data_IF_530896756264
#
_entry.id   IF_530896756264
#
_cell.length_a   1.000
_cell.length_b   1.000
_cell.length_c   1.000
_cell.angle_alpha   90.00
_cell.angle_beta   90.00
_cell.angle_gamma   90.00
#
_symmetry.space_group_name_H-M   'P 1'
#
loop_
_entity.id
_entity.type
_entity.pdbx_description
1 polymer ?
#
# COMPACT_ATOMS: atom_id res chain seq x y z
N UNK A 1 24.53 41.68 1.92
CA UNK A 1 24.16 40.11 0.95
C UNK A 1 24.15 39.49 2.12
N UNK A 2 22.59 39.30 2.42
CA UNK A 2 22.23 37.83 3.02
C UNK A 2 21.76 36.88 1.94
N UNK A 3 22.90 36.13 2.18
CA UNK A 3 22.59 34.73 1.90
C UNK A 3 21.42 33.96 2.52
N UNK A 4 20.43 33.99 1.79
CA UNK A 4 19.14 32.95 2.39
C UNK A 4 19.68 31.88 1.84
N UNK A 5 20.30 31.07 2.77
CA UNK A 5 20.27 29.32 2.59
C UNK A 5 19.22 28.52 2.73
N UNK A 6 18.88 28.75 1.73
CA UNK A 6 18.10 27.63 1.36
C UNK A 6 18.49 26.22 1.34
N UNK A 7 18.33 25.64 2.50
CA UNK A 7 18.60 24.20 3.05
C UNK A 7 18.40 23.18 1.82
N UNK A 8 19.66 22.46 1.38
CA UNK A 8 19.50 21.88 -0.13
C UNK A 8 18.33 20.81 0.42
N UNK A 9 17.18 20.87 -0.38
CA UNK A 9 16.41 20.15 -0.50
C UNK A 9 16.67 18.34 -0.41
N UNK A 10 17.73 18.13 -1.24
CA UNK A 10 18.52 17.03 -1.77
C UNK A 10 18.81 15.73 -0.87
N UNK A 11 18.71 14.94 -1.74
CA UNK A 11 18.82 13.38 -0.67
C UNK A 11 20.56 13.32 -0.61
N UNK A 12 20.87 13.37 0.46
CA UNK A 12 22.43 12.64 0.87
C UNK A 12 22.71 12.18 1.99
N UNK A 13 23.64 11.50 2.67
CA UNK A 13 24.17 11.11 3.20
C UNK A 13 23.87 11.42 4.56
N UNK A 14 23.55 12.59 4.96
CA UNK A 14 23.57 13.24 6.37
C UNK A 14 21.50 13.38 6.25
N UNK A 15 20.78 13.27 5.05
CA UNK A 15 19.78 13.52 4.77
C UNK A 15 19.10 12.42 3.52
N UNK A 16 18.40 11.34 4.64
CA UNK A 16 18.15 10.63 3.71
C UNK A 16 16.90 9.78 4.25
N UNK A 17 16.13 9.33 3.59
CA UNK A 17 14.86 8.04 4.32
C UNK A 17 15.71 6.90 4.71
N UNK A 18 15.15 6.54 5.76
CA UNK A 18 15.87 5.19 6.37
C UNK A 18 15.23 4.64 5.43
N UNK A 19 15.93 3.25 4.82
CA UNK A 19 16.01 2.42 3.57
C UNK A 19 16.67 1.30 4.27
N UNK A 20 16.12 0.53 3.84
CA UNK A 20 16.51 -1.28 4.58
C UNK A 20 16.36 -2.21 3.19
N UNK A 21 17.24 -2.89 2.71
CA UNK A 21 17.34 -4.32 1.87
C UNK A 21 16.47 -5.11 2.42
N UNK A 22 15.56 -5.42 1.51
CA UNK A 22 14.43 -6.83 1.60
C UNK A 22 14.64 -7.80 0.57
N UNK A 23 15.06 -7.78 -0.08
CA UNK A 23 15.91 -8.45 -1.53
C UNK A 23 16.72 -7.92 -2.38
N UNK A 24 17.92 -8.73 -2.05
CA UNK A 24 19.19 -7.98 -2.96
C UNK A 24 18.88 -8.57 -3.99
N UNK A 25 18.63 -9.66 -4.22
CA UNK A 25 18.47 -10.07 -5.40
C UNK A 25 17.36 -9.31 -6.18
N UNK A 26 16.48 -9.52 -6.03
CA UNK A 26 15.54 -8.64 -6.65
C UNK A 26 15.06 -7.08 -6.87
N UNK A 27 16.32 -6.56 -5.96
CA UNK A 27 16.52 -5.43 -5.85
C UNK A 27 15.28 -4.66 -4.94
N UNK A 28 14.57 -5.09 -4.13
CA UNK A 28 13.90 -4.97 -3.24
C UNK A 28 14.25 -4.21 -2.25
N UNK A 29 13.66 -2.68 -1.80
CA UNK A 29 14.07 -2.00 -0.44
C UNK A 29 12.72 -1.68 -0.07
N UNK A 30 12.85 -1.47 1.33
CA UNK A 30 11.92 -0.13 2.21
C UNK A 30 12.32 0.66 2.98
N UNK A 31 11.86 1.98 2.22
CA UNK A 31 12.05 3.16 2.86
C UNK A 31 11.63 3.77 3.84
N UNK A 32 11.19 4.51 4.27
CA UNK A 32 10.29 5.36 5.69
C UNK A 32 9.61 6.37 4.63
N UNK A 33 8.58 6.37 4.64
CA UNK A 33 7.83 7.37 4.00
C UNK A 33 8.35 8.48 3.60
N UNK A 34 8.19 9.26 4.84
CA UNK A 34 9.57 10.67 5.51
C UNK A 34 10.47 10.49 6.29
N UNK A 35 10.99 11.56 6.28
CA UNK A 35 12.24 12.06 7.04
C UNK A 35 12.23 11.60 8.56
N UNK A 36 11.22 12.03 9.13
CA UNK A 36 10.32 12.08 10.51
C UNK A 36 9.23 11.79 10.03
N UNK A 37 9.04 10.95 11.46
CA UNK A 37 7.49 10.18 11.52
C UNK A 37 7.67 9.21 11.15
N UNK A 38 6.17 8.17 11.26
CA UNK A 38 5.91 6.73 10.43
C UNK A 38 5.77 6.58 9.90
N UNK A 39 5.85 5.29 9.30
CA UNK A 39 5.46 4.77 7.97
C UNK A 39 6.54 4.22 7.29
N UNK A 40 6.55 2.83 6.13
CA UNK A 40 7.79 2.86 5.06
C UNK A 40 6.52 2.30 4.05
N UNK A 41 7.21 2.21 2.79
CA UNK A 41 6.43 2.30 2.07
C UNK A 41 8.27 1.00 1.17
N UNK A 42 7.66 -0.14 0.25
CA UNK A 42 8.41 -0.80 -0.64
C UNK A 42 8.77 0.28 -1.82
N UNK A 43 9.97 -0.45 -2.38
CA UNK A 43 10.47 0.48 -3.49
C UNK A 43 11.60 -0.84 -4.52
N UNK A 44 11.40 -1.10 -5.63
CA UNK A 44 12.18 -1.62 -6.48
C UNK A 44 13.47 -0.77 -6.86
N UNK A 45 14.70 -1.34 -6.93
CA UNK A 45 15.42 -0.28 -7.79
C UNK A 45 16.48 -1.70 -8.17
N UNK A 46 16.45 -2.38 -9.33
CA UNK A 46 17.20 -3.30 -9.90
C UNK A 46 17.62 -2.89 -11.39
N UNK A 47 19.33 -2.28 -11.00
CA UNK A 47 19.66 -1.87 -12.38
C UNK A 47 20.38 -2.68 -13.68
N UNK A 48 19.76 -4.21 -13.50
CA UNK A 48 19.89 -4.76 -14.45
C UNK A 48 19.20 -6.46 -14.33
N UNK A 49 19.39 -7.48 -15.12
CA UNK A 49 18.62 -8.63 -14.78
C UNK A 49 17.19 -8.57 -16.00
N UNK A 50 16.35 -9.24 -16.06
CA UNK A 50 15.17 -9.44 -16.66
C UNK A 50 14.64 -8.28 -15.99
N UNK A 51 13.92 -8.60 -15.08
CA UNK A 51 13.38 -7.85 -13.76
C UNK A 51 14.07 -6.28 -13.36
N UNK A 52 14.90 -5.90 -14.14
CA UNK A 52 15.14 -3.95 -14.00
C UNK A 52 14.21 -3.44 -14.33
N UNK A 53 14.58 -2.28 -13.45
CA UNK A 53 13.31 -1.09 -13.17
C UNK A 53 13.21 -0.38 -12.16
N UNK A 54 13.31 0.56 -11.85
CA UNK A 54 12.46 1.50 -10.82
C UNK A 54 11.32 1.40 -10.68
N UNK A 55 10.32 1.18 -9.12
CA UNK A 55 9.27 1.76 -9.00
C UNK A 55 9.37 1.87 -7.78
N UNK A 56 8.79 2.90 -7.35
CA UNK A 56 8.09 3.71 -5.91
C UNK A 56 6.99 2.92 -5.16
N UNK A 57 6.10 2.37 -4.05
CA UNK A 57 4.90 2.59 -3.80
C UNK A 57 4.04 3.86 -3.57
N UNK A 58 4.60 4.68 -3.12
CA UNK A 58 4.14 5.87 -3.20
C UNK A 58 3.57 6.71 -3.92
N UNK A 59 2.19 6.63 -3.85
CA UNK A 59 1.10 7.09 -4.93
C UNK A 59 1.86 8.54 -5.16
N UNK A 60 2.21 9.82 -4.30
CA UNK A 60 3.06 10.79 -4.96
C UNK A 60 4.08 10.67 -5.72
N UNK A 61 4.93 9.86 -5.63
CA UNK A 61 6.01 9.77 -6.21
C UNK A 61 5.51 9.00 -7.53
N UNK A 62 4.52 7.89 -7.72
CA UNK A 62 4.09 7.99 -8.93
C UNK A 62 3.28 8.85 -9.56
N UNK A 63 2.87 9.73 -8.88
CA UNK A 63 2.46 10.72 -10.27
C UNK A 63 3.37 11.78 -10.45
N UNK A 64 4.36 11.86 -9.60
CA UNK A 64 5.61 13.19 -9.93
C UNK A 64 6.70 11.82 -11.11
N UNK A 65 6.68 10.73 -10.90
CA UNK A 65 7.27 9.95 -12.21
C UNK A 65 6.71 10.12 -13.48
N UNK A 66 5.10 10.24 -13.25
CA UNK A 66 4.31 10.14 -14.54
C UNK A 66 4.60 11.80 -15.22
N UNK A 67 4.47 12.82 -14.31
CA UNK A 67 4.52 14.19 -14.42
C UNK A 67 6.23 14.19 -15.39
N UNK A 68 7.20 14.12 -14.49
CA UNK A 68 8.73 13.91 -14.87
C UNK A 68 8.67 13.36 -16.35
N UNK A 69 8.09 11.95 -16.40
CA UNK A 69 8.25 10.86 -17.82
C UNK A 69 7.52 12.02 -18.75
N UNK A 70 6.01 12.28 -18.40
CA UNK A 70 6.00 13.88 -19.85
C UNK A 70 6.56 14.57 -19.92
N UNK A 71 7.38 15.44 -19.32
CA UNK A 71 7.94 16.45 -19.30
C UNK A 71 9.54 15.39 -20.14
N UNK A 72 9.96 14.30 -20.35
CA UNK A 72 11.27 13.88 -21.06
C UNK A 72 11.92 13.75 -19.79
N UNK A 73 12.25 14.09 -18.71
CA UNK A 73 12.88 13.46 -17.50
C UNK A 73 13.15 12.41 -17.00
N UNK A 74 13.42 11.26 -18.18
CA UNK A 74 13.53 10.09 -17.73
C UNK A 74 14.94 9.58 -16.75
N UNK A 75 15.42 10.47 -16.31
CA UNK A 75 16.33 10.30 -15.11
C UNK A 75 15.74 10.44 -13.62
N UNK A 76 14.60 10.93 -13.54
CA UNK A 76 13.94 11.35 -12.59
C UNK A 76 13.77 10.25 -11.57
N UNK A 77 14.91 10.28 -10.29
CA UNK A 77 14.14 9.37 -9.31
C UNK A 77 13.59 10.36 -7.95
N UNK A 78 12.37 9.61 -7.66
CA UNK A 78 11.80 10.25 -6.29
C UNK A 78 13.08 10.12 -5.05
N UNK A 79 12.95 10.71 -3.88
CA UNK A 79 13.61 10.81 -3.19
C UNK A 79 14.26 9.69 -2.03
N UNK A 80 12.85 8.43 -2.23
CA UNK A 80 12.82 7.56 -1.53
C UNK A 80 13.94 6.25 -2.31
N UNK A 81 13.98 6.77 -3.60
CA UNK A 81 14.75 5.73 -4.49
C UNK A 81 16.23 6.62 -4.37
N UNK A 82 16.09 7.45 -4.84
CA UNK A 82 17.53 8.08 -4.38
C UNK A 82 18.15 7.93 -3.05
N UNK A 83 17.31 7.33 -1.88
CA UNK A 83 18.06 6.75 -0.33
C UNK A 83 18.04 5.51 -0.44
N UNK A 84 18.13 4.66 -1.82
CA UNK A 84 18.76 3.06 -1.52
C UNK A 84 19.89 3.60 -1.67
N UNK A 85 20.86 4.21 -1.81
CA UNK A 85 22.24 4.19 -2.30
C UNK A 85 22.47 4.15 -0.66
N UNK A 86 21.89 4.31 0.29
CA UNK A 86 22.18 4.84 1.27
C UNK A 86 21.62 3.64 2.89
N UNK A 87 21.13 2.48 2.29
CA UNK A 87 20.03 1.68 2.52
C UNK A 87 21.24 0.59 3.60
N UNK A 88 20.65 -0.03 4.87
CA UNK A 88 21.21 -0.79 5.40
C UNK A 88 20.88 -1.94 5.35
N UNK A 89 21.08 -3.49 5.89
CA UNK A 89 20.95 -4.58 5.45
C UNK A 89 19.47 -4.58 6.20
N UNK A 90 18.55 -5.01 5.91
CA UNK A 90 17.78 -5.73 6.35
C UNK A 90 17.58 -7.25 7.18
N UNK A 91 17.19 -7.36 8.27
CA UNK A 91 17.42 -9.19 8.96
C UNK A 91 16.46 -9.90 8.63
N UNK A 92 16.96 -10.57 7.43
CA UNK A 92 16.02 -11.80 7.54
C UNK A 92 15.74 -13.03 8.48
N UNK A 93 14.06 -13.20 8.76
CA UNK A 93 13.91 -14.06 10.05
C UNK A 93 12.85 -15.00 9.56
N UNK A 94 13.86 -16.30 10.22
CA UNK A 94 13.18 -17.77 9.72
C UNK A 94 12.79 -18.03 10.84
N UNK A 95 11.18 -17.80 10.37
CA UNK A 95 10.01 -18.40 11.31
C UNK A 95 9.82 -20.17 11.60
N UNK A 96 10.24 -20.57 12.56
CA UNK A 96 9.84 -22.36 12.66
C UNK A 96 8.31 -22.65 13.18
N UNK A 97 7.95 -23.74 12.43
CA UNK A 97 6.80 -24.16 12.83
C UNK A 97 6.19 -24.46 14.05
N UNK A 98 7.18 -24.91 14.60
CA UNK A 98 7.08 -25.54 16.56
C UNK A 98 6.76 -23.88 16.85
N UNK A 99 7.27 -22.73 16.66
CA UNK A 99 6.74 -21.20 17.55
C UNK A 99 5.28 -20.69 16.89
N UNK A 100 4.95 -21.38 15.70
CA UNK A 100 3.90 -21.42 15.24
C UNK A 100 2.45 -22.05 15.89
N UNK A 101 2.83 -23.44 16.06
CA UNK A 101 2.14 -24.16 16.94
C UNK A 101 1.79 -24.19 18.53
N UNK A 102 3.27 -23.37 18.85
CA UNK A 102 2.52 -22.68 20.47
C UNK A 102 1.46 -21.39 20.22
N UNK A 103 1.58 -20.88 19.43
CA UNK A 103 0.21 -19.81 19.24
C UNK A 103 -1.04 -20.56 19.32
N UNK A 104 -0.89 -21.68 18.18
CA UNK A 104 -2.35 -22.66 18.02
C UNK A 104 -2.76 -23.16 19.63
N UNK A 105 -1.45 -23.50 20.06
CA UNK A 105 -1.84 -24.05 21.68
C UNK A 105 -2.35 -23.21 22.58
N UNK A 106 -2.05 -22.30 22.80
CA UNK A 106 -2.23 -20.38 23.10
C UNK A 106 -3.22 -20.24 22.59
N UNK A 107 -4.03 -20.42 21.97
CA UNK A 107 -5.32 -20.39 21.38
C UNK A 107 -5.08 -18.87 21.41
N UNK A 108 -3.83 -18.39 20.60
CA UNK A 108 -4.11 -17.21 19.86
C UNK A 108 -4.40 -17.23 19.03
N UNK A 109 -4.20 -17.71 17.60
CA UNK A 109 -4.66 -17.88 16.55
C UNK A 109 -5.42 -19.29 16.17
N UNK A 110 -5.71 -19.43 15.06
CA UNK A 110 -6.92 -20.76 14.85
C UNK A 110 -5.68 -21.87 13.61
N UNK A 111 -6.30 -23.04 13.94
CA UNK A 111 -5.38 -23.85 13.03
C UNK A 111 -5.35 -23.42 11.89
N UNK A 112 -6.63 -22.62 11.03
CA UNK A 112 -6.60 -22.64 10.13
C UNK A 112 -5.44 -21.25 9.67
N UNK A 113 -5.30 -20.01 10.43
CA UNK A 113 -4.83 -19.29 10.26
C UNK A 113 -3.02 -19.81 10.27
N UNK A 114 -2.84 -20.54 11.23
CA UNK A 114 -1.78 -21.21 10.69
C UNK A 114 -1.50 -22.05 9.98
N UNK A 115 -1.97 -22.61 9.47
CA UNK A 115 -1.97 -22.94 7.66
C UNK A 115 -1.59 -22.09 6.69
N UNK A 116 -2.89 -20.74 6.70
CA UNK A 116 -2.44 -19.85 5.63
C UNK A 116 -0.99 -19.50 5.81
N UNK A 117 -0.62 -19.04 6.93
CA UNK A 117 0.72 -18.67 7.09
C UNK A 117 2.10 -19.65 7.10
N UNK A 118 1.83 -20.76 6.92
CA UNK A 118 2.98 -21.93 6.29
C UNK A 118 2.71 -21.64 4.91
N UNK A 119 1.78 -21.49 4.54
CA UNK A 119 1.62 -21.96 3.09
C UNK A 119 2.00 -20.66 2.31
N UNK A 120 2.06 -19.02 2.80
CA UNK A 120 2.41 -18.08 1.94
C UNK A 120 4.41 -18.41 2.51
N UNK A 121 4.65 -18.68 3.95
CA UNK A 121 6.28 -19.23 3.72
C UNK A 121 6.83 -20.05 2.75
N UNK A 122 6.10 -20.91 2.28
CA UNK A 122 6.15 -21.76 1.47
C UNK A 122 6.59 -21.77 -0.12
N UNK A 123 5.23 -20.99 -0.23
CA UNK A 123 4.98 -20.13 -1.51
C UNK A 123 6.43 -18.80 -1.43
N UNK A 124 6.79 -17.85 -0.32
CA UNK A 124 8.26 -17.82 -0.10
C UNK A 124 9.30 -18.27 -0.85
N UNK A 125 9.65 -19.49 -0.12
CA UNK A 125 10.55 -20.38 -0.45
C UNK A 125 10.61 -20.88 -1.86
N UNK A 126 9.44 -20.84 -2.79
CA UNK A 126 9.43 -21.70 -3.55
C UNK A 126 9.84 -20.29 -4.58
N UNK A 127 9.65 -19.00 -4.64
CA UNK A 127 9.98 -17.51 -5.35
C UNK A 127 11.10 -17.78 -5.53
N UNK A 128 12.34 -18.34 -4.03
CA UNK A 128 13.43 -17.75 -3.98
C UNK A 128 13.59 -16.13 -3.38
N UNK A 129 12.24 -15.71 -2.55
CA UNK A 129 12.05 -14.69 -1.68
C UNK A 129 12.23 -14.69 -0.31
N UNK A 130 13.01 -13.41 0.60
CA UNK A 130 12.52 -13.11 2.20
C UNK A 130 11.19 -13.29 2.39
N UNK A 131 10.91 -14.41 3.05
CA UNK A 131 9.59 -14.54 4.04
C UNK A 131 9.05 -13.30 4.69
N UNK A 132 9.93 -13.08 5.53
CA UNK A 132 9.86 -12.11 6.59
C UNK A 132 11.40 -11.35 6.70
N UNK A 133 11.10 -9.69 6.64
CA UNK A 133 12.81 -9.54 7.28
C UNK A 133 12.05 -7.82 8.24
N UNK A 134 12.77 -7.91 9.35
CA UNK A 134 12.99 -6.96 10.07
C UNK A 134 13.77 -6.09 10.09
N UNK A 135 12.89 -4.48 10.22
CA UNK A 135 13.61 -3.73 9.69
C UNK A 135 14.51 -2.80 10.95
N UNK A 136 15.42 -2.91 11.75
CA UNK A 136 16.57 -2.71 12.87
C UNK A 136 16.93 -1.33 13.06
N UNK A 137 15.71 0.03 13.09
CA UNK A 137 15.99 1.55 13.17
C UNK A 137 16.36 1.82 14.27
N UNK A 138 17.86 1.35 14.20
CA UNK A 138 19.16 1.82 14.79
C UNK A 138 19.14 3.28 15.08
N UNK A 139 19.27 3.97 16.59
CA UNK A 139 19.16 5.01 16.73
C UNK A 139 17.78 5.87 16.86
N UNK A 140 16.64 5.31 16.56
CA UNK A 140 14.87 5.80 16.43
C UNK A 140 14.82 5.12 17.60
N UNK A 141 13.31 5.42 18.34
CA UNK A 141 12.90 4.71 18.97
C UNK A 141 12.67 3.35 19.00
N UNK A 142 12.83 2.41 20.40
CA UNK A 142 12.70 1.23 20.29
C UNK A 142 11.44 0.50 20.16
N UNK A 143 10.68 1.39 20.36
CA UNK A 143 8.78 1.57 20.99
C UNK A 143 8.09 0.38 19.81
N UNK A 144 8.47 0.87 18.34
CA UNK A 144 8.25 0.31 17.34
C UNK A 144 8.68 -1.17 16.67
N UNK A 145 8.54 -2.13 16.37
CA UNK A 145 9.03 -3.08 15.19
C UNK A 145 8.17 -3.36 14.17
N UNK A 146 9.41 -3.33 13.17
CA UNK A 146 8.93 -3.04 11.65
C UNK A 146 8.84 -4.05 10.54
N UNK A 147 7.88 -4.76 10.22
CA UNK A 147 8.40 -6.30 9.62
C UNK A 147 7.80 -6.40 7.94
N UNK A 148 8.35 -5.95 7.13
CA UNK A 148 8.76 -6.43 5.72
C UNK A 148 7.99 -7.90 5.29
N UNK A 149 6.95 -7.74 5.20
CA UNK A 149 6.02 -9.43 5.27
C UNK A 149 6.09 -10.02 3.78
N UNK A 150 6.05 -10.92 3.09
CA UNK A 150 5.56 -11.59 2.10
C UNK A 150 4.57 -12.00 1.93
N UNK A 151 3.83 -11.13 0.89
CA UNK A 151 1.96 -10.89 0.70
C UNK A 151 1.80 -12.12 -0.23
N UNK A 152 2.43 -12.39 -1.14
CA UNK A 152 2.11 -12.95 -2.26
C UNK A 152 1.32 -12.28 -3.33
N UNK A 153 0.78 -11.35 -3.18
CA UNK A 153 0.04 -10.68 -3.53
C UNK A 153 -0.02 -9.07 -4.09
N UNK A 154 -0.39 -8.90 -5.10
CA UNK A 154 -0.13 -7.59 -6.02
C UNK A 154 -1.70 -6.78 -5.11
N UNK A 155 -1.60 -5.73 -4.57
CA UNK A 155 -2.82 -4.93 -4.06
C UNK A 155 -2.25 -3.33 -4.24
N UNK A 156 -3.40 -2.39 -4.30
CA UNK A 156 -3.45 -1.44 -3.60
C UNK A 156 -2.08 -0.70 -2.94
N UNK A 157 -2.36 -1.47 -2.17
CA UNK A 157 -1.57 -1.45 -0.88
C UNK A 157 -0.07 -1.75 -0.91
N UNK A 158 0.26 -3.06 -2.10
CA UNK A 158 1.16 -3.79 -1.81
C UNK A 158 1.37 -4.25 -3.34
N UNK A 159 2.36 -3.44 -4.20
CA UNK A 159 2.29 -3.36 -5.68
C UNK A 159 3.64 -4.56 -5.92
N UNK A 160 4.29 -4.10 -4.89
CA UNK A 160 6.01 -5.13 -4.91
C UNK A 160 5.47 -6.93 -4.02
N UNK A 161 4.55 -7.06 -4.01
CA UNK A 161 3.71 -8.60 -3.07
C UNK A 161 4.43 -8.63 -1.48
N UNK A 162 4.70 -7.53 -1.03
CA UNK A 162 5.20 -7.04 -0.01
C UNK A 162 4.34 -6.33 0.99
N UNK A 163 4.22 -6.29 2.39
CA UNK A 163 3.20 -5.53 2.97
C UNK A 163 4.15 -5.08 4.62
N UNK A 164 3.97 -4.00 4.64
CA UNK A 164 5.00 -3.06 6.38
C UNK A 164 3.40 -3.92 7.30
N UNK A 165 4.06 -4.77 8.33
CA UNK A 165 3.61 -5.15 9.65
C UNK A 165 4.26 -4.31 10.76
N UNK A 166 3.65 -3.28 11.54
CA UNK A 166 3.82 -2.54 12.66
C UNK A 166 3.31 -3.03 13.89
N UNK A 167 4.46 -3.03 14.84
CA UNK A 167 4.13 -3.26 16.27
C UNK A 167 4.53 -2.70 17.14
N UNK A 168 3.16 -1.46 17.94
CA UNK A 168 3.85 -1.00 18.88
C UNK A 168 4.24 -1.42 20.07
N UNK A 169 4.84 -1.69 20.74
CA UNK A 169 5.23 -2.41 22.25
C UNK A 169 5.04 -1.90 23.18
N UNK A 170 4.94 -0.63 23.24
CA UNK A 170 4.23 0.19 24.43
C UNK A 170 2.61 0.25 24.35
N UNK A 171 1.69 0.53 23.27
CA UNK A 171 0.76 0.52 22.49
C UNK A 171 -0.12 -0.42 22.69
N UNK A 172 0.70 -1.71 22.57
CA UNK A 172 0.38 -3.01 22.93
C UNK A 172 -0.36 -3.62 21.64
N UNK A 173 0.21 -2.99 20.31
CA UNK A 173 -1.23 -2.74 19.07
C UNK A 173 -0.30 -3.31 17.81
N UNK A 174 -0.78 -4.05 16.96
CA UNK A 174 -0.42 -4.68 15.62
C UNK A 174 -1.32 -4.17 14.61
N UNK A 175 -0.38 -3.21 13.37
CA UNK A 175 -0.51 -2.76 12.54
C UNK A 175 -0.35 -3.75 11.16
N UNK A 176 -1.60 -3.62 10.22
CA UNK A 176 -0.97 -3.80 9.27
C UNK A 176 -1.34 -2.63 7.52
N UNK A 177 -0.40 -2.80 6.71
CA UNK A 177 -0.94 -1.58 5.75
C UNK A 177 -2.11 -2.33 4.81
N UNK A 178 -1.95 -3.91 4.62
CA UNK A 178 -3.08 -4.43 3.91
C UNK A 178 -4.55 -4.39 4.71
N UNK A 179 -4.75 -4.11 6.06
CA UNK A 179 -5.83 -4.27 6.70
C UNK A 179 -6.29 -3.26 8.03
N UNK A 180 -7.19 -1.95 7.36
CA UNK A 180 -7.36 -0.74 7.72
C UNK A 180 -8.75 -0.78 8.82
N UNK A 181 -8.98 -1.71 9.71
CA UNK A 181 -9.74 -2.18 10.49
C UNK A 181 -9.11 -3.00 11.76
N UNK A 182 -10.05 -3.74 12.87
CA UNK A 182 -9.36 -4.13 13.63
C UNK A 182 -9.56 -5.94 13.76
N UNK A 183 -9.90 -6.12 12.25
CA UNK A 183 -9.30 -6.90 11.32
C UNK A 183 -8.09 -7.84 11.59
N UNK A 184 -7.84 -9.11 12.04
CA UNK A 184 -7.01 -10.08 11.90
C UNK A 184 -6.91 -10.79 10.14
N UNK A 185 -5.89 -9.86 9.87
CA UNK A 185 -4.90 -10.43 8.47
C UNK A 185 -3.91 -11.46 8.94
N UNK A 186 -3.40 -12.32 7.47
CA UNK A 186 -2.69 -13.37 7.62
C UNK A 186 -1.04 -12.56 8.01
N UNK A 187 -0.82 -11.35 7.74
CA UNK A 187 0.21 -10.41 7.66
C UNK A 187 0.28 -10.20 9.51
N UNK A 188 -0.65 -9.66 10.25
CA UNK A 188 -0.53 -9.38 11.58
C UNK A 188 -0.53 -10.95 11.94
N UNK A 189 -1.04 -11.80 11.65
CA UNK A 189 -0.71 -13.42 12.46
C UNK A 189 0.66 -13.61 12.21
N UNK A 190 1.47 -13.47 11.06
CA UNK A 190 3.02 -13.61 10.91
C UNK A 190 4.07 -12.68 11.80
N UNK A 191 3.45 -11.06 12.60
CA UNK A 191 3.83 -10.66 13.10
C UNK A 191 3.42 -11.35 14.97
N UNK A 192 2.68 -11.82 15.09
CA UNK A 192 2.26 -12.27 16.32
C UNK A 192 3.52 -13.77 16.27
N UNK A 193 3.53 -14.43 15.12
CA UNK A 193 4.68 -15.77 14.90
C UNK A 193 6.36 -15.17 15.06
N UNK A 194 5.95 -13.90 14.51
CA UNK A 194 7.80 -13.31 15.41
C UNK A 194 7.41 -12.91 16.16
N UNK A 195 6.89 -12.41 17.17
CA UNK A 195 6.97 -12.27 18.14
C UNK A 195 6.61 -13.25 19.06
N UNK A 196 5.89 -14.33 18.86
CA UNK A 196 6.42 -15.56 19.56
C UNK A 196 7.62 -16.15 19.76
N UNK A 197 8.48 -16.40 18.85
CA UNK A 197 9.77 -16.57 18.70
C UNK A 197 10.56 -15.65 19.21
N UNK A 198 10.60 -14.47 18.88
CA UNK A 198 11.80 -13.70 19.17
C UNK A 198 11.62 -12.99 20.34
N UNK A 199 10.50 -12.12 20.59
CA UNK A 199 10.37 -11.11 21.54
C UNK A 199 8.78 -11.53 22.34
N UNK A 200 8.86 -12.71 23.09
CA UNK A 200 7.48 -13.66 23.64
C UNK A 200 6.73 -12.72 24.50
N UNK A 201 7.76 -11.90 25.20
CA UNK A 201 7.85 -10.72 26.27
C UNK A 201 6.35 -10.13 26.01
N UNK A 202 6.86 -9.50 24.79
CA UNK A 202 5.74 -8.91 24.11
C UNK A 202 4.33 -8.95 23.95
N UNK A 203 4.12 -10.72 23.45
CA UNK A 203 3.38 -11.08 23.40
C UNK A 203 2.22 -11.58 24.33
N UNK A 204 3.15 -11.58 25.52
CA UNK A 204 2.14 -12.08 26.69
C UNK A 204 1.13 -11.06 27.17
N UNK A 205 1.19 -10.02 27.21
CA UNK A 205 0.25 -9.03 27.25
C UNK A 205 -0.20 -8.51 26.00
N UNK A 206 -2.14 -8.93 26.06
CA UNK A 206 -2.63 -9.20 25.33
C UNK A 206 -2.61 -7.52 24.26
N UNK A 207 -2.11 -8.26 23.02
CA UNK A 207 -1.81 -7.07 21.62
C UNK A 207 -3.22 -6.65 21.28
N UNK A 208 -3.56 -5.61 21.11
CA UNK A 208 -4.54 -5.13 20.23
C UNK A 208 -4.31 -5.43 19.08
N UNK A 209 -5.07 -5.55 18.39
CA UNK A 209 -5.61 -5.31 16.36
C UNK A 209 -5.74 -3.89 16.36
N UNK A 210 -5.17 -3.14 15.70
CA UNK A 210 -5.62 -1.76 15.35
C UNK A 210 -5.23 -1.73 13.85
N UNK A 211 -6.06 -0.53 13.40
CA UNK A 211 -6.09 -0.14 11.60
C UNK A 211 -4.84 0.25 11.92
N UNK A 212 -3.84 -0.26 10.59
CA UNK A 212 -2.78 1.08 10.07
C UNK A 212 -2.88 2.46 9.91
N UNK A 213 -3.09 3.44 10.96
CA UNK A 213 -3.70 4.58 11.02
C UNK A 213 -1.85 5.34 10.63
N UNK A 214 -1.83 6.23 9.82
CA UNK A 214 -0.99 7.14 9.65
C UNK A 214 0.04 7.63 11.01
N UNK A 215 0.62 7.33 12.17
CA UNK A 215 0.55 7.35 13.61
C UNK A 215 1.10 8.95 13.25
N UNK A 216 0.59 10.11 12.89
CA UNK A 216 0.60 11.34 13.74
C UNK A 216 -0.73 11.93 12.77
N UNK A 217 -1.91 12.11 13.24
CA UNK A 217 -2.91 12.85 13.23
C UNK A 217 -2.48 14.22 13.34
N UNK A 218 -2.34 15.07 12.56
CA UNK A 218 -2.56 16.69 11.82
C UNK A 218 -2.86 17.03 10.69
N UNK A 219 -3.92 16.44 10.46
CA UNK A 219 -4.75 16.82 9.53
C UNK A 219 -6.47 15.98 8.46
N UNK A 220 -7.05 15.47 9.82
CA UNK A 220 -7.78 14.66 9.10
C UNK A 220 -9.16 15.26 8.12
N UNK A 221 -8.42 14.34 6.87
CA UNK A 221 -9.35 13.99 6.17
C UNK A 221 -9.30 12.56 6.20
N UNK A 222 -10.30 11.80 7.15
CA UNK A 222 -10.74 10.77 6.75
C UNK A 222 -11.76 10.74 6.86
N UNK A 223 -12.14 9.93 5.27
CA UNK A 223 -13.28 8.61 5.35
C UNK A 223 -13.26 8.23 3.97
N UNK A 224 -13.39 6.35 3.50
CA UNK A 224 -14.04 5.69 2.67
C UNK A 224 -13.44 5.02 1.53
N UNK A 225 -12.52 3.76 2.27
CA UNK A 225 -12.91 2.51 1.26
C UNK A 225 -12.77 1.23 1.96
N UNK A 226 -14.65 0.81 2.39
CA UNK A 226 -15.40 -0.41 2.51
C UNK A 226 -16.18 -0.82 1.74
N UNK A 227 -15.71 -0.92 0.68
CA UNK A 227 -16.65 -1.75 0.03
C UNK A 227 -16.17 -2.53 -1.37
N UNK A 228 -14.77 -3.44 -1.54
CA UNK A 228 -14.32 -4.27 -2.29
C UNK A 228 -14.12 -5.67 -2.49
N UNK A 229 -15.73 -6.32 -1.48
CA UNK A 229 -15.92 -7.77 -2.13
C UNK A 229 -16.29 -7.78 -3.28
N UNK A 230 -15.58 -8.47 -4.21
CA UNK A 230 -16.50 -9.26 -5.77
C UNK A 230 -15.75 -8.33 -6.69
N UNK A 231 -14.28 -7.71 -7.15
CA UNK A 231 -14.52 -7.32 -7.95
C UNK A 231 -12.60 -8.00 -8.02
N UNK A 232 -12.14 -8.94 -8.74
CA UNK A 232 -10.54 -9.52 -8.44
C UNK A 232 -9.81 -8.90 -8.77
N UNK A 233 -9.58 -7.78 -9.31
CA UNK A 233 -8.26 -6.28 -9.01
C UNK A 233 -9.05 -5.15 -9.17
N UNK A 234 -8.84 -4.55 -8.58
CA UNK A 234 -8.88 -2.68 -8.76
C UNK A 234 -8.01 -2.20 -8.67
N UNK A 235 -7.37 -1.01 -9.08
CA UNK A 235 -7.58 -0.41 -10.57
C UNK A 235 -7.57 -1.99 -11.31
N UNK A 236 -8.61 -1.80 -12.93
CA UNK A 236 -8.38 -3.18 -13.91
C UNK A 236 -6.97 -2.54 -14.37
N UNK A 237 -6.35 -3.61 -14.95
CA UNK A 237 -4.70 -3.63 -15.17
C UNK A 237 -4.80 -4.55 -16.90
N UNK A 238 -3.97 -3.99 -17.30
CA UNK A 238 -3.42 -4.83 -18.58
C UNK A 238 -4.93 -4.74 -19.75
N UNK A 239 -4.96 -6.15 -20.73
CA UNK A 239 -5.78 -5.35 -21.74
C UNK A 239 -7.31 -5.04 -20.87
N UNK A 240 -7.73 -5.15 -19.90
CA UNK A 240 -9.20 -4.76 -19.72
C UNK A 240 -9.11 -3.67 -19.04
N UNK A 241 -8.05 -3.03 -18.78
CA UNK A 241 -7.68 -1.31 -18.45
C UNK A 241 -7.68 -0.92 -19.56
N UNK A 242 -6.75 -1.34 -21.01
CA UNK A 242 -6.96 -0.93 -22.09
C UNK A 242 -7.97 -0.91 -22.87
N UNK A 243 -9.04 -2.01 -22.81
CA UNK A 243 -10.81 -1.77 -23.49
C UNK A 243 -11.76 -0.79 -22.76
N UNK A 244 -11.60 -0.95 -21.35
CA UNK A 244 -12.27 0.18 -20.78
C UNK A 244 -11.85 1.61 -21.10
N UNK A 245 -10.75 2.08 -20.99
CA UNK A 245 -10.07 3.30 -21.58
C UNK A 245 -10.50 4.09 -22.93
N UNK A 246 -10.54 2.68 -23.91
CA UNK A 246 -11.21 2.73 -25.24
C UNK A 246 -12.56 2.92 -25.31
N UNK A 247 -13.43 2.32 -24.66
CA UNK A 247 -14.77 2.79 -24.48
C UNK A 247 -15.20 3.97 -23.62
N UNK A 248 -14.64 4.51 -22.85
CA UNK A 248 -14.89 5.87 -22.23
C UNK A 248 -13.99 6.97 -23.34
N UNK A 249 -12.76 6.48 -24.22
CA UNK A 249 -12.68 7.53 -25.57
C UNK A 249 -13.79 7.49 -26.67
N UNK A 250 -14.10 7.04 -26.79
CA UNK A 250 -14.79 6.34 -27.89
C UNK A 250 -16.56 6.71 -27.96
N UNK A 251 -17.26 5.99 -26.51
CA UNK A 251 -18.16 5.78 -26.75
C UNK A 251 -18.94 6.68 -25.20
N UNK A 252 -18.32 7.39 -24.75
CA UNK A 252 -18.17 8.36 -23.65
C UNK A 252 -18.22 9.81 -23.18
N UNK A 253 -18.60 10.28 -24.47
CA UNK A 253 -18.27 11.65 -25.11
C UNK A 253 -19.26 12.55 -23.32
N UNK A 254 -18.75 13.82 -23.31
CA UNK A 254 -19.16 14.91 -22.97
C UNK A 254 -20.64 15.35 -23.59
N UNK A 255 -22.18 15.08 -23.12
CA UNK A 255 -23.14 15.67 -23.52
C UNK A 255 -23.14 16.98 -24.59
N UNK A 256 -23.29 17.35 -25.71
CA UNK A 256 -22.83 18.98 -26.26
C UNK A 256 -23.90 19.99 -25.33
N UNK A 257 -24.56 19.57 -24.55
CA UNK A 257 -25.90 20.07 -23.89
C UNK A 257 -25.26 20.16 -22.30
N UNK A 258 -24.40 20.14 -22.11
CA UNK A 258 -23.70 20.37 -20.88
C UNK A 258 -23.54 21.70 -20.16
N UNK A 259 -23.18 23.07 -21.24
CA UNK A 259 -23.25 24.02 -21.32
C UNK A 259 -24.36 25.25 -20.72
N UNK A 260 -25.94 24.31 -20.83
CA UNK A 260 -26.65 25.23 -20.48
C UNK A 260 -27.19 25.75 -18.81
N UNK A 261 -26.47 26.57 -18.24
CA UNK A 261 -26.96 26.86 -17.18
C UNK A 261 -27.11 25.91 -15.79
N UNK A 262 -26.40 25.22 -15.82
CA UNK A 262 -26.86 24.33 -14.39
C UNK A 262 -26.62 25.46 -12.97
N UNK A 263 -27.98 26.03 -12.45
CA UNK A 263 -27.79 26.74 -11.21
C UNK A 263 -27.07 25.59 -9.85
N UNK A 264 -25.55 26.18 -9.77
CA UNK A 264 -24.74 25.22 -8.72
C UNK A 264 -25.72 24.78 -7.69
N UNK A 265 -26.57 25.74 -7.15
CA UNK A 265 -27.01 25.77 -5.94
C UNK A 265 -28.26 25.17 -4.95
N UNK A 266 -28.66 24.09 -6.82
CA UNK A 266 -30.11 23.22 -6.92
C UNK A 266 -30.11 22.11 -7.01
N UNK A 267 -28.83 21.64 -6.97
CA UNK A 267 -28.57 20.29 -6.99
C UNK A 267 -28.76 19.53 -6.02
N UNK A 268 -30.37 19.69 -5.83
CA UNK A 268 -31.13 18.33 -4.56
C UNK A 268 -29.76 16.98 -4.73
N UNK A 269 -29.76 17.56 -3.01
CA UNK A 269 -28.51 16.10 -2.31
C UNK A 269 -29.18 14.71 -2.59
N UNK A 270 -29.75 14.45 -3.45
CA UNK A 270 -30.30 13.32 -3.74
C UNK A 270 -30.30 12.83 -5.15
N UNK A 271 -28.66 12.47 -5.41
CA UNK A 271 -28.77 11.70 -6.77
C UNK A 271 -27.79 10.45 -6.25
N UNK A 272 -28.13 9.03 -6.31
CA UNK A 272 -27.73 7.56 -7.07
C UNK A 272 -27.49 8.06 -8.21
N UNK A 273 -26.03 7.84 -8.60
CA UNK A 273 -25.96 7.47 -9.96
C UNK A 273 -25.65 6.43 -10.21
N UNK A 274 -26.66 5.92 -11.27
CA UNK A 274 -27.49 4.48 -11.80
C UNK A 274 -26.93 4.55 -13.06
N UNK A 275 -25.80 3.95 -13.77
CA UNK A 275 -25.59 3.77 -15.03
C UNK A 275 -27.20 3.44 -15.71
N UNK A 276 -26.84 3.67 -16.46
CA UNK A 276 -28.71 3.90 -17.97
C UNK A 276 -27.98 2.97 -18.64
N UNK A 277 -27.20 2.48 -18.94
CA UNK A 277 -26.84 1.35 -19.94
C UNK A 277 -27.60 -0.06 -19.41
N UNK A 278 -28.11 -0.59 -20.14
CA UNK A 278 -28.53 -1.88 -19.96
C UNK A 278 -28.30 -3.09 -20.77
N UNK A 279 -27.31 -3.13 -21.78
CA UNK A 279 -26.46 -3.93 -22.38
C UNK A 279 -25.06 -3.74 -23.02
N UNK A 280 -24.25 -4.50 -22.90
CA UNK A 280 -22.87 -4.52 -22.82
C UNK A 280 -22.39 -3.46 -24.65
N UNK A 281 -21.71 -2.58 -24.39
CA UNK A 281 -21.54 -2.02 -26.01
C UNK A 281 -20.72 -2.62 -27.00
N UNK A 282 -19.76 -3.69 -26.20
CA UNK A 282 -19.11 -4.58 -26.74
C UNK A 282 -19.58 -5.59 -27.77
N UNK A 283 -19.73 -6.55 -26.67
CA UNK A 283 -20.86 -8.08 -27.31
C UNK A 283 -22.32 -7.84 -27.01
N UNK A 284 -23.27 -6.98 -27.01
CA UNK A 284 -24.83 -6.37 -26.82
C UNK A 284 -25.28 -7.44 -25.88
N UNK A 285 -24.70 -8.22 -25.06
CA UNK A 285 -24.62 -9.17 -23.89
C UNK A 285 -26.16 -8.44 -22.75
N UNK A 286 -26.69 -8.81 -22.20
CA UNK A 286 -27.68 -7.83 -21.02
C UNK A 286 -26.49 -7.67 -19.58
N UNK A 287 -26.71 -6.98 -19.16
CA UNK A 287 -25.61 -6.69 -18.48
C UNK A 287 -26.44 -6.74 -16.80
N UNK A 288 -25.71 -7.11 -15.73
CA UNK A 288 -26.83 -7.18 -14.36
C UNK A 288 -27.01 -5.86 -14.29
N UNK A 289 -28.01 -6.03 -13.02
CA UNK A 289 -28.49 -5.03 -11.89
C UNK A 289 -27.09 -3.82 -11.87
N UNK A 290 -27.12 -2.42 -11.96
CA UNK A 290 -26.42 -1.46 -11.23
C UNK A 290 -25.46 -2.40 -9.62
N UNK A 291 -24.39 -2.24 -9.51
CA UNK A 291 -23.81 -2.32 -8.37
C UNK A 291 -23.50 -0.78 -7.69
N UNK A 292 -23.71 -1.15 -6.38
CA UNK A 292 -23.05 0.46 -6.10
C UNK A 292 -21.68 0.33 -5.21
N UNK A 293 -20.89 1.44 -6.33
CA UNK A 293 -19.19 1.10 -5.95
C UNK A 293 -19.31 1.93 -4.99
N UNK A 294 -19.72 2.90 -4.38
CA UNK A 294 -19.38 3.98 -3.56
C UNK A 294 -21.13 4.85 -3.35
N UNK A 295 -20.88 5.22 -1.86
CA UNK A 295 -22.03 5.93 -1.51
C UNK A 295 -21.80 7.06 -1.20
N UNK A 296 -20.17 7.45 -1.62
CA UNK A 296 -19.77 8.40 -1.17
C UNK A 296 -18.71 9.50 -2.27
N UNK A 297 -19.27 9.33 -3.43
CA UNK A 297 -18.36 10.16 -4.27
C UNK A 297 -18.69 11.33 -4.27
N UNK A 298 -17.60 11.96 -4.42
CA UNK A 298 -17.86 13.33 -4.77
C UNK A 298 -18.09 14.41 -6.41
N UNK A 299 -19.08 14.90 -6.47
CA UNK A 299 -18.83 15.20 -7.96
C UNK A 299 -18.33 16.40 -8.73
N UNK A 300 -17.05 15.69 -8.99
CA UNK A 300 -16.37 16.94 -9.93
C UNK A 300 -16.87 17.68 -10.80
N UNK A 301 -16.87 18.55 -11.23
CA UNK A 301 -16.93 19.51 -12.79
C UNK A 301 -15.79 20.10 -13.11
N UNK A 302 -15.17 20.75 -13.70
CA UNK A 302 -14.24 21.16 -14.21
C UNK A 302 -13.72 22.05 -13.42
N UNK A 303 -14.59 23.20 -12.97
CA UNK A 303 -14.15 24.07 -12.28
C UNK A 303 -14.34 23.96 -10.66
N UNK A 304 -15.17 22.97 -10.36
CA UNK A 304 -15.27 23.02 -9.22
C UNK A 304 -15.45 21.42 -8.45
N UNK A 305 -15.43 21.20 -7.05
CA UNK A 305 -15.89 19.62 -6.38
C UNK A 305 -17.37 20.00 -5.40
N UNK A 306 -18.19 19.27 -5.90
CA UNK A 306 -19.70 19.61 -5.18
C UNK A 306 -19.36 18.28 -3.78
N UNK A 307 -19.23 19.00 -2.47
CA UNK A 307 -19.46 18.00 -1.67
C UNK A 307 -20.61 16.88 -1.61
#
# INVERSE_FOLDING_TARGET
MLHDVRASKDINRQRHHATYIIDHAKGIFCSRKYLHGGGFIHIKKALSGPDCGTFCESSNCIQSYEIAKQGRHMSYECPHVQSVQYAKPGIEQYLTTRSLQALVTGKLITSERAHEALTLQAEAQQQNTPFLVHMSLDGYSQRYIYLSVYSGLTRYWSRLKRTVVTIDKKGKCIYCQCSPEKQTCKHKIIGKWYLNQDQPEVLSSRIEERAGDDATSETADNHEDNIYLYQKEYPPNGHLLEKMTKYIMTCKKYPADANSHRDYNNVESKATLVPKETHCHFCHAQLSEATLLTATAKIVYSEKIIK
#
